data_IF_233869961745
#
_entry.id   IF_233869961745
#
_cell.length_a   1.000
_cell.length_b   1.000
_cell.length_c   1.000
_cell.angle_alpha   90.00
_cell.angle_beta   90.00
_cell.angle_gamma   90.00
#
_symmetry.space_group_name_H-M   'P 1'
#
loop_
_entity.id
_entity.type
_entity.pdbx_description
1 polymer ?
#
# COMPACT_ATOMS: atom_id res chain seq x y z
N UNK A 1 19.88 -17.87 -3.09
CA UNK A 1 19.86 -17.59 -2.92
C UNK A 1 20.38 -18.29 -1.52
N UNK A 2 20.65 -18.46 -1.66
CA UNK A 2 20.58 -18.65 -1.44
C UNK A 2 21.18 -18.39 -0.64
N UNK A 3 20.57 -19.06 -0.38
CA UNK A 3 21.01 -18.53 0.06
C UNK A 3 21.65 -19.09 0.67
N UNK A 4 21.98 -19.02 1.06
CA UNK A 4 22.29 -19.81 1.50
C UNK A 4 22.00 -19.99 2.70
N UNK A 5 21.95 -20.09 2.64
CA UNK A 5 21.80 -19.80 3.52
C UNK A 5 21.62 -19.18 4.29
N UNK A 6 21.09 -18.63 4.27
CA UNK A 6 21.07 -18.48 5.04
C UNK A 6 21.23 -17.78 5.85
N UNK A 7 21.29 -17.66 6.47
CA UNK A 7 21.52 -17.20 8.31
C UNK A 7 21.09 -15.76 8.22
N UNK A 8 21.18 -14.87 7.18
CA UNK A 8 21.20 -13.44 7.12
C UNK A 8 19.59 -13.36 7.31
N UNK A 9 19.31 -14.06 6.25
CA UNK A 9 17.43 -13.53 6.28
C UNK A 9 16.68 -14.32 7.43
N UNK A 10 16.97 -14.93 8.83
CA UNK A 10 16.83 -15.98 9.38
C UNK A 10 17.05 -14.29 10.60
N UNK A 11 18.23 -13.39 10.74
CA UNK A 11 18.19 -12.45 11.67
C UNK A 11 18.12 -10.86 10.80
N UNK A 12 17.47 -10.87 9.95
CA UNK A 12 17.63 -9.81 8.91
C UNK A 12 16.59 -9.28 9.26
N UNK A 13 16.08 -7.75 8.79
CA UNK A 13 14.86 -6.98 8.65
C UNK A 13 14.51 -6.94 7.15
N UNK A 14 13.42 -7.14 6.71
CA UNK A 14 13.12 -6.24 5.32
C UNK A 14 12.64 -4.90 5.44
N UNK A 15 13.12 -4.34 4.21
CA UNK A 15 13.05 -3.08 4.05
C UNK A 15 11.82 -2.87 2.91
N UNK A 16 10.79 -1.96 3.57
CA UNK A 16 9.77 -1.56 2.22
C UNK A 16 10.00 -0.08 2.06
N UNK A 17 10.52 -0.10 0.80
CA UNK A 17 10.82 1.35 0.01
C UNK A 17 9.24 1.85 -1.10
N UNK A 18 8.73 2.59 0.10
CA UNK A 18 7.58 3.12 -0.62
C UNK A 18 5.85 2.02 -0.31
N UNK A 19 5.30 3.36 -0.02
CA UNK A 19 3.91 2.86 0.56
C UNK A 19 2.84 3.13 -0.78
N UNK A 20 2.53 2.78 -1.66
CA UNK A 20 2.08 2.69 -2.82
C UNK A 20 1.55 1.28 -2.66
N UNK A 21 0.64 0.96 -3.12
CA UNK A 21 -0.01 -0.39 -3.34
C UNK A 21 0.31 -1.55 -2.81
N UNK A 22 1.54 -1.60 -3.48
CA UNK A 22 2.48 -3.02 -3.49
C UNK A 22 3.06 -2.70 -2.14
N UNK A 23 3.89 -1.69 -1.43
CA UNK A 23 4.12 -1.24 -0.36
C UNK A 23 3.85 -2.14 0.94
N UNK A 24 2.28 -1.26 0.67
CA UNK A 24 1.61 -1.31 2.07
C UNK A 24 1.08 -2.87 2.10
N UNK A 25 1.18 -3.32 0.75
CA UNK A 25 0.55 -4.70 1.29
C UNK A 25 1.55 -6.07 1.52
N UNK A 26 2.79 -5.83 1.14
CA UNK A 26 4.03 -6.54 1.49
C UNK A 26 3.64 -5.87 3.21
N UNK A 27 3.85 -5.03 3.46
CA UNK A 27 4.03 -4.73 4.99
C UNK A 27 2.93 -5.62 5.80
N UNK A 28 1.59 -5.99 5.22
CA UNK A 28 0.55 -6.34 5.87
C UNK A 28 0.85 -7.61 5.41
N UNK A 29 1.34 -8.44 4.60
CA UNK A 29 2.01 -10.10 4.13
C UNK A 29 2.79 -10.31 5.88
N UNK A 30 3.62 -9.02 5.98
CA UNK A 30 5.18 -9.46 6.14
C UNK A 30 4.39 -9.72 8.19
N UNK A 31 3.65 -8.54 8.53
CA UNK A 31 3.09 -8.59 9.88
C UNK A 31 2.41 -9.86 10.04
N UNK A 32 1.24 -10.18 9.16
CA UNK A 32 0.77 -11.46 9.21
C UNK A 32 1.62 -12.15 9.90
N UNK A 33 2.91 -12.79 8.82
CA UNK A 33 3.63 -13.61 8.79
C UNK A 33 4.70 -13.76 10.55
N UNK A 34 4.33 -12.45 11.12
CA UNK A 34 5.20 -11.86 12.25
C UNK A 34 6.76 -12.16 11.74
N UNK A 35 7.31 -11.00 10.29
CA UNK A 35 8.17 -11.23 10.28
C UNK A 35 8.76 -9.57 10.49
N UNK A 36 9.49 -9.32 11.09
CA UNK A 36 10.10 -7.94 11.02
C UNK A 36 10.66 -7.01 9.80
N UNK A 37 10.06 -5.33 9.70
CA UNK A 37 9.76 -4.80 8.86
C UNK A 37 10.03 -3.45 8.74
N UNK A 38 10.80 -2.65 8.61
CA UNK A 38 10.59 -0.98 8.22
C UNK A 38 10.02 -0.71 6.73
N UNK A 39 9.34 0.07 6.73
CA UNK A 39 8.58 1.06 5.41
C UNK A 39 8.73 2.39 5.75
N UNK A 40 9.73 2.68 4.16
CA UNK A 40 9.85 4.30 4.38
C UNK A 40 9.04 4.71 2.94
N UNK A 41 8.29 6.14 3.33
CA UNK A 41 7.87 6.44 2.73
C UNK A 41 7.87 8.18 2.11
N UNK A 42 8.15 8.44 1.06
CA UNK A 42 8.92 9.78 0.59
C UNK A 42 7.76 10.56 0.87
N UNK A 43 6.58 10.14 0.75
CA UNK A 43 5.50 11.13 0.64
C UNK A 43 4.88 11.54 2.38
N UNK A 44 3.71 12.21 2.59
CA UNK A 44 2.82 12.37 4.12
C UNK A 44 1.45 11.54 4.39
N UNK A 45 2.00 10.47 3.05
CA UNK A 45 0.58 9.44 2.86
C UNK A 45 0.75 8.05 2.35
N UNK A 46 0.16 7.45 2.18
CA UNK A 46 0.38 6.10 1.15
C UNK A 46 -0.52 6.50 0.35
N UNK A 47 -0.24 5.56 -0.96
CA UNK A 47 -1.27 5.32 -2.29
C UNK A 47 -0.58 5.61 -3.46
N UNK A 48 0.66 6.19 -3.39
CA UNK A 48 1.55 6.46 -4.25
C UNK A 48 0.52 6.73 -5.31
N UNK A 49 1.11 6.71 -6.75
CA UNK A 49 0.09 7.36 -7.60
C UNK A 49 -1.13 7.37 -7.33
N UNK A 50 -1.79 7.03 -6.56
CA UNK A 50 -3.67 7.21 -6.29
C UNK A 50 -3.28 7.87 -5.03
N UNK A 51 -2.23 8.41 -4.70
CA UNK A 51 -2.47 9.86 -4.21
C UNK A 51 -2.52 11.16 -4.92
N UNK A 52 -3.81 11.70 -5.38
CA UNK A 52 -3.51 12.59 -6.37
C UNK A 52 -3.57 14.02 -5.62
N UNK A 53 -2.69 14.75 -6.27
CA UNK A 53 -1.84 16.11 -5.49
C UNK A 53 -0.85 15.23 -5.25
N UNK A 54 -0.25 14.42 -5.09
CA UNK A 54 0.69 13.85 -3.82
C UNK A 54 2.13 14.80 -3.95
N UNK A 55 2.25 15.97 -2.25
CA UNK A 55 2.92 16.47 -2.67
C UNK A 55 4.54 16.32 -2.88
N UNK A 56 4.69 15.31 -3.03
CA UNK A 56 5.85 14.64 -3.55
C UNK A 56 6.23 14.75 -5.12
N UNK A 57 5.10 15.18 -6.04
CA UNK A 57 5.14 15.43 -7.08
C UNK A 57 5.24 14.29 -8.38
N UNK A 58 4.95 13.26 -7.32
CA UNK A 58 5.27 12.15 -8.13
C UNK A 58 3.89 11.17 -8.53
N UNK A 59 2.98 11.61 -8.50
CA UNK A 59 1.73 11.00 -8.88
C UNK A 59 1.50 11.20 -10.35
N UNK A 60 0.77 10.21 -10.75
CA UNK A 60 0.04 10.79 -12.29
C UNK A 60 -1.08 10.41 -12.29
N UNK A 61 -1.91 10.68 -10.90
CA UNK A 61 -3.29 11.01 -11.15
C UNK A 61 -3.64 12.00 -11.27
N UNK A 62 -4.91 11.84 -11.78
CA UNK A 62 -5.42 13.53 -12.71
C UNK A 62 -6.92 13.16 -12.09
N UNK A 63 -7.48 14.26 -12.42
CA UNK A 63 -8.92 14.80 -11.20
C UNK A 63 -10.08 13.72 -12.00
N UNK A 64 -10.40 13.58 -12.70
CA UNK A 64 -10.87 12.54 -13.66
C UNK A 64 -10.77 10.96 -13.09
N UNK A 65 -9.65 10.99 -13.44
CA UNK A 65 -9.07 9.20 -13.58
C UNK A 65 -10.42 8.27 -12.48
N UNK A 66 -10.64 7.54 -13.49
CA UNK A 66 -11.30 5.88 -13.41
C UNK A 66 -10.33 5.23 -13.39
N UNK A 67 -10.84 3.86 -12.50
CA UNK A 67 -9.83 2.71 -12.75
C UNK A 67 -10.37 2.04 -13.53
N UNK A 68 -9.71 1.41 -14.45
CA UNK A 68 -9.84 0.50 -15.85
C UNK A 68 -10.42 -1.05 -15.32
N UNK A 69 -10.21 -1.42 -14.21
CA UNK A 69 -10.36 -2.50 -13.83
C UNK A 69 -11.74 -2.99 -12.51
N UNK A 70 -12.29 -3.81 -12.58
CA UNK A 70 -13.95 -3.53 -12.21
C UNK A 70 -13.28 -3.74 -10.50
N UNK A 71 -14.30 -3.11 -9.33
CA UNK A 71 -14.26 -2.93 -8.27
C UNK A 71 -13.66 -4.76 -7.34
N UNK A 72 -14.47 -5.92 -8.34
CA UNK A 72 -14.56 -7.00 -7.86
C UNK A 72 -13.06 -7.45 -8.07
N UNK A 73 -12.12 -7.28 -9.00
CA UNK A 73 -10.91 -7.72 -9.61
C UNK A 73 -10.04 -6.84 -8.49
N UNK A 74 -10.19 -5.75 -8.35
CA UNK A 74 -9.76 -4.32 -7.82
C UNK A 74 -9.58 -4.55 -5.97
N UNK A 75 -10.75 -5.27 -5.39
CA UNK A 75 -10.63 -5.59 -3.88
C UNK A 75 -9.87 -6.92 -3.18
N UNK A 76 -8.79 -6.81 -2.43
CA UNK A 76 -8.21 -7.38 -1.96
C UNK A 76 -9.11 -8.38 -0.88
N UNK A 77 -8.91 -9.81 -1.54
CA UNK A 77 -9.35 -11.17 -0.59
C UNK A 77 -10.09 -10.77 0.96
N UNK A 78 -9.04 -9.89 1.64
CA UNK A 78 -9.65 -9.97 3.13
C UNK A 78 -9.92 -8.73 3.38
N UNK A 79 -9.55 -7.63 2.68
CA UNK A 79 -10.79 -6.64 2.84
C UNK A 79 -11.87 -5.90 1.46
N UNK A 80 -13.07 -6.69 1.65
CA UNK A 80 -13.95 -6.07 0.45
C UNK A 80 -14.25 -4.81 0.09
N UNK A 81 -14.26 -4.10 -1.40
CA UNK A 81 -15.03 -2.72 -1.74
C UNK A 81 -16.51 -2.79 -0.98
N UNK A 82 -16.79 -1.37 -0.75
CA UNK A 82 -18.17 -1.38 -0.40
C UNK A 82 -19.03 -1.42 -1.83
N UNK A 83 -20.39 -1.99 -1.33
CA UNK A 83 -21.22 -2.71 -2.48
C UNK A 83 -21.50 -1.64 -3.59
N UNK A 84 -21.98 -0.40 -2.67
CA UNK A 84 -22.58 0.95 -3.18
C UNK A 84 -21.13 1.35 -4.55
N UNK A 85 -20.04 1.07 -4.52
CA UNK A 85 -19.49 1.16 -5.38
C UNK A 85 -19.58 0.92 -6.87
N UNK A 86 -19.41 1.99 -7.67
CA UNK A 86 -19.38 2.13 -8.96
C UNK A 86 -18.18 0.89 -9.30
N UNK A 87 -18.84 -0.23 -10.82
CA UNK A 87 -18.37 -0.96 -11.29
C UNK A 87 -16.67 -0.72 -11.65
N UNK A 88 -16.48 1.02 -12.17
CA UNK A 88 -15.27 1.43 -12.17
C UNK A 88 -14.79 2.56 -11.49
N UNK A 89 -14.55 2.20 -10.08
CA UNK A 89 -14.60 2.95 -9.07
C UNK A 89 -13.48 4.64 -9.64
N UNK A 90 -13.76 5.54 -8.76
CA UNK A 90 -13.10 7.23 -9.27
C UNK A 90 -11.65 6.75 -8.50
N UNK A 91 -10.35 7.67 -8.87
CA UNK A 91 -9.42 7.61 -8.00
C UNK A 91 -9.45 7.49 -6.73
N UNK A 92 -10.56 8.74 -6.03
CA UNK A 92 -10.66 9.00 -4.79
C UNK A 92 -10.62 7.80 -3.95
N UNK A 93 -11.95 7.44 -4.48
CA UNK A 93 -12.53 5.97 -3.59
C UNK A 93 -11.67 4.99 -3.50
N UNK A 94 -10.75 5.08 -4.67
CA UNK A 94 -9.51 3.86 -4.40
C UNK A 94 -8.80 4.33 -3.12
N UNK A 95 -8.29 5.50 -3.76
CA UNK A 95 -7.32 6.13 -2.23
C UNK A 95 -8.06 5.96 -1.20
N UNK A 96 -9.11 6.57 -0.62
CA UNK A 96 -9.82 6.20 0.60
C UNK A 96 -10.25 4.87 0.98
N UNK A 97 -10.35 3.77 -0.04
CA UNK A 97 -10.03 2.14 0.16
C UNK A 97 -9.03 2.20 0.90
N UNK A 98 -8.06 2.28 -0.01
CA UNK A 98 -6.61 1.96 0.63
C UNK A 98 -6.44 2.74 1.89
N UNK A 99 -6.62 3.81 2.67
CA UNK A 99 -6.22 4.29 3.54
C UNK A 99 -7.27 3.65 4.56
N UNK A 100 -8.42 2.85 4.27
CA UNK A 100 -9.23 2.29 5.20
C UNK A 100 -8.49 0.91 5.43
N UNK A 101 -8.25 -0.02 4.22
CA UNK A 101 -6.96 -0.62 4.89
C UNK A 101 -5.93 -0.55 5.22
N UNK A 102 -5.34 0.26 5.57
CA UNK A 102 -3.99 0.56 6.44
C UNK A 102 -4.60 0.58 7.46
N UNK A 103 -5.64 1.88 8.21
CA UNK A 103 -5.89 1.84 9.21
C UNK A 103 -6.97 -0.08 9.75
N UNK A 104 -7.39 -0.06 9.12
CA UNK A 104 -8.57 -1.50 9.31
C UNK A 104 -6.91 -2.73 9.84
N UNK A 105 -5.99 -2.70 9.47
CA UNK A 105 -4.93 -3.58 9.69
C UNK A 105 -3.63 -3.01 10.91
N UNK A 106 -3.61 -2.00 10.84
CA UNK A 106 -2.94 -1.18 11.83
C UNK A 106 -1.85 -0.51 11.68
N UNK A 107 -1.33 -0.53 10.20
CA UNK A 107 -0.42 -0.45 9.23
C UNK A 107 0.19 0.58 9.73
N UNK A 108 -0.45 2.29 9.41
CA UNK A 108 0.21 3.07 9.28
C UNK A 108 1.30 3.50 10.54
N UNK A 109 1.35 2.89 11.41
CA UNK A 109 2.53 3.24 13.04
C UNK A 109 3.65 2.45 12.44
N UNK A 110 3.56 1.56 11.55
CA UNK A 110 4.84 0.88 10.99
C UNK A 110 5.76 1.56 9.67
N UNK A 111 4.97 2.42 9.26
CA UNK A 111 5.34 3.49 8.72
C UNK A 111 6.16 4.84 8.74
N UNK A 112 7.21 4.95 8.03
CA UNK A 112 7.70 5.94 8.23
C UNK A 112 7.99 7.17 7.05
N UNK A 113 6.94 8.14 7.53
CA UNK A 113 6.97 9.20 6.29
C UNK A 113 7.66 10.02 6.04
N UNK A 114 7.48 11.15 5.03
CA UNK A 114 8.33 11.67 4.73
C UNK A 114 9.89 11.49 4.65
N UNK A 115 10.14 10.25 4.39
CA UNK A 115 11.49 9.73 4.51
C UNK A 115 12.10 9.30 3.05
N UNK A 116 13.08 9.43 2.43
CA UNK A 116 13.42 8.75 1.23
C UNK A 116 14.86 8.30 0.94
#
# INVERSE_FOLDING_TARGET
MSIDTNTSFTTGKACIIGAGCSGFTMAKRLADAGLPYDCFEMSDNIGGNWYYKNPNGLSSCYESLHIDTSKWRLAFEDFPVPDDWPDFPHHSQLFDYFNDYVEHFDLRDSITFNTS
#
